data_IF_751828604758
#
_entry.id   IF_751828604758
#
_cell.length_a   1.000
_cell.length_b   1.000
_cell.length_c   1.000
_cell.angle_alpha   90.00
_cell.angle_beta   90.00
_cell.angle_gamma   90.00
#
_symmetry.space_group_name_H-M   'P 1'
#
loop_
_entity.id
_entity.type
_entity.pdbx_description
1 polymer ?
#
# COMPACT_ATOMS: atom_id res chain seq x y z
N UNK A 1 -12.02 27.82 -53.10
CA UNK A 1 -11.06 28.61 -52.37
C UNK A 1 -11.08 28.18 -50.64
N UNK A 2 -9.87 27.78 -50.49
CA UNK A 2 -10.05 27.65 -49.08
C UNK A 2 -10.16 28.65 -48.31
N UNK A 3 -11.26 28.68 -47.52
CA UNK A 3 -11.42 29.91 -46.99
C UNK A 3 -10.26 29.78 -45.61
N UNK A 4 -8.83 30.27 -45.32
CA UNK A 4 -8.24 30.47 -44.14
C UNK A 4 -8.56 31.32 -43.20
N UNK A 5 -9.27 30.78 -42.08
CA UNK A 5 -9.85 30.66 -40.59
C UNK A 5 -8.51 31.55 -40.22
N UNK A 6 -8.46 32.82 -39.96
CA UNK A 6 -7.66 33.54 -39.46
C UNK A 6 -7.26 33.20 -38.05
N UNK A 7 -6.02 33.04 -37.24
CA UNK A 7 -6.13 32.60 -35.87
C UNK A 7 -5.96 34.03 -34.67
N UNK A 8 -6.85 33.45 -33.57
CA UNK A 8 -6.74 34.84 -32.61
C UNK A 8 -5.70 36.16 -32.83
N UNK A 9 -4.52 35.12 -32.52
CA UNK A 9 -2.98 35.80 -32.87
C UNK A 9 -2.78 37.01 -34.04
N UNK A 10 -3.50 36.34 -35.63
CA UNK A 10 -3.15 36.56 -36.62
C UNK A 10 -4.42 38.02 -36.60
N UNK A 11 -5.45 38.12 -36.11
CA UNK A 11 -6.78 38.67 -35.75
C UNK A 11 -6.11 40.05 -35.15
N UNK A 12 -5.65 39.88 -33.72
CA UNK A 12 -5.18 40.51 -33.07
C UNK A 12 -3.57 41.49 -33.09
N UNK A 13 -2.91 40.50 -34.31
CA UNK A 13 -1.92 41.32 -35.04
C UNK A 13 -0.59 40.91 -34.12
N UNK A 14 -0.37 39.32 -33.53
CA UNK A 14 0.10 39.70 -33.34
C UNK A 14 1.30 38.14 -32.88
N UNK A 15 1.92 37.85 -32.64
CA UNK A 15 2.79 36.45 -32.54
C UNK A 15 1.81 35.31 -31.61
N UNK A 16 2.33 34.35 -31.58
CA UNK A 16 1.46 33.26 -30.77
C UNK A 16 2.69 33.50 -29.35
N UNK A 17 3.64 33.70 -29.39
CA UNK A 17 4.41 33.87 -27.99
C UNK A 17 4.34 35.29 -27.60
N UNK A 18 3.65 36.17 -27.49
CA UNK A 18 3.28 37.78 -27.39
C UNK A 18 2.34 37.56 -25.94
N UNK A 19 3.08 38.41 -24.83
CA UNK A 19 2.72 38.41 -23.56
C UNK A 19 1.30 39.10 -23.05
N UNK A 20 0.88 38.84 -22.53
CA UNK A 20 -0.65 39.20 -21.58
C UNK A 20 -0.74 40.59 -21.65
N UNK A 21 0.42 41.20 -22.02
CA UNK A 21 0.47 42.97 -22.07
C UNK A 21 0.34 43.83 -23.12
N UNK A 22 0.93 43.12 -24.26
CA UNK A 22 0.99 42.99 -25.85
C UNK A 22 -0.55 42.94 -26.21
N UNK A 23 -0.85 41.61 -25.45
CA UNK A 23 -2.41 41.58 -26.24
C UNK A 23 -3.32 42.16 -25.86
N UNK A 24 -3.23 42.79 -24.65
CA UNK A 24 -4.00 43.97 -23.96
C UNK A 24 -3.96 44.92 -24.78
N UNK A 25 -3.03 45.71 -25.01
CA UNK A 25 -2.08 47.06 -25.90
C UNK A 25 -2.60 46.54 -27.21
N UNK A 26 -2.62 45.55 -28.21
CA UNK A 26 -2.96 44.98 -29.46
C UNK A 26 -4.59 45.40 -29.38
N UNK A 27 -5.37 45.11 -28.49
CA UNK A 27 -6.41 45.03 -28.17
C UNK A 27 -7.31 46.78 -28.09
N UNK A 28 -6.67 47.16 -27.79
CA UNK A 28 -6.97 48.63 -27.20
C UNK A 28 -6.75 49.70 -28.56
N UNK A 29 -5.59 48.99 -29.05
CA UNK A 29 -5.05 50.00 -30.39
C UNK A 29 -6.08 49.55 -31.59
N UNK A 30 -6.36 48.55 -32.04
CA UNK A 30 -7.41 48.15 -32.67
C UNK A 30 -8.28 48.73 -32.60
N UNK A 31 -9.13 48.45 -31.24
CA UNK A 31 -10.37 48.50 -30.76
C UNK A 31 -10.75 49.96 -30.89
N UNK A 32 -9.85 51.17 -30.62
CA UNK A 32 -9.83 52.25 -31.26
C UNK A 32 -9.93 52.75 -32.61
N UNK A 33 -9.09 51.93 -33.23
CA UNK A 33 -8.85 52.15 -34.69
C UNK A 33 -10.67 51.66 -35.67
N UNK A 34 -10.76 50.54 -35.37
CA UNK A 34 -11.86 49.78 -36.03
C UNK A 34 -13.39 50.41 -35.27
N UNK A 35 -13.41 51.32 -34.16
CA UNK A 35 -14.71 51.46 -33.61
C UNK A 35 -15.78 52.49 -34.44
N UNK A 36 -16.85 52.27 -34.38
CA UNK A 36 -17.84 53.15 -35.24
C UNK A 36 -17.65 54.41 -34.97
N UNK A 37 -17.32 55.38 -34.11
CA UNK A 37 -17.18 56.53 -33.46
C UNK A 37 -16.27 57.43 -33.53
N UNK A 38 -15.10 56.28 -33.90
CA UNK A 38 -13.57 57.24 -34.46
C UNK A 38 -13.37 57.55 -35.21
N UNK A 39 -13.03 57.03 -36.18
CA UNK A 39 -12.83 56.85 -37.80
C UNK A 39 -13.38 56.12 -39.16
N UNK A 40 -14.36 57.09 -39.51
CA UNK A 40 -15.52 57.32 -40.77
C UNK A 40 -14.75 55.68 -41.49
N UNK A 41 -13.83 56.11 -42.19
CA UNK A 41 -13.00 55.84 -42.73
C UNK A 41 -12.56 54.00 -42.61
N UNK A 42 -12.33 53.54 -42.03
CA UNK A 42 -12.19 52.51 -41.09
C UNK A 42 -12.67 51.78 -40.62
N UNK A 43 -13.99 52.69 -39.90
CA UNK A 43 -14.76 51.57 -39.08
C UNK A 43 -15.52 50.48 -39.87
N UNK A 44 -15.33 49.07 -38.64
CA UNK A 44 -16.06 48.28 -39.44
C UNK A 44 -16.23 47.10 -38.39
N UNK A 45 -18.33 47.04 -38.40
CA UNK A 45 -18.61 46.27 -37.61
C UNK A 45 -18.12 44.67 -37.54
N UNK A 46 -17.53 44.05 -38.73
CA UNK A 46 -17.29 42.58 -38.80
C UNK A 46 -15.60 42.91 -38.46
N UNK A 47 -14.68 43.81 -38.48
CA UNK A 47 -13.55 43.53 -37.91
C UNK A 47 -13.31 43.58 -36.07
N UNK A 48 -14.38 44.84 -36.11
CA UNK A 48 -14.35 44.99 -34.53
C UNK A 48 -14.96 43.74 -33.41
N UNK A 49 -16.13 43.04 -34.55
CA UNK A 49 -16.34 41.47 -33.41
C UNK A 49 -15.49 40.67 -33.83
N UNK A 50 -14.74 40.95 -34.48
CA UNK A 50 -13.67 39.58 -34.63
C UNK A 50 -12.71 39.97 -33.47
N UNK A 51 -11.85 40.98 -33.59
CA UNK A 51 -11.16 41.65 -32.61
C UNK A 51 -11.23 41.21 -31.42
N UNK A 52 -12.84 41.60 -30.66
CA UNK A 52 -13.68 41.15 -29.92
C UNK A 52 -13.72 39.64 -29.19
N UNK A 53 -13.51 39.04 -30.28
CA UNK A 53 -13.72 37.56 -30.13
C UNK A 53 -12.46 36.98 -29.62
N UNK A 54 -11.41 37.42 -30.51
CA UNK A 54 -9.92 37.06 -30.09
C UNK A 54 -9.31 37.72 -28.68
N UNK A 55 -9.87 38.88 -28.06
CA UNK A 55 -9.65 39.40 -27.11
C UNK A 55 -9.70 38.32 -26.36
N UNK A 56 -11.65 38.23 -26.10
CA UNK A 56 -12.03 37.40 -25.55
C UNK A 56 -11.66 35.85 -24.67
N UNK A 57 -10.60 35.33 -25.63
CA UNK A 57 -9.48 34.09 -25.67
C UNK A 57 -8.56 34.46 -25.09
N UNK A 58 -7.81 35.35 -25.95
CA UNK A 58 -6.66 35.40 -25.55
C UNK A 58 -6.05 36.09 -24.04
N UNK A 59 -7.02 37.49 -23.83
CA UNK A 59 -7.20 38.06 -22.48
C UNK A 59 -7.38 37.62 -21.75
N UNK A 60 -7.79 36.34 -21.40
CA UNK A 60 -7.86 35.46 -20.00
C UNK A 60 -6.55 34.28 -20.51
N UNK A 61 -5.89 34.18 -19.29
CA UNK A 61 -4.46 33.48 -19.23
C UNK A 61 -5.11 31.97 -19.29
N UNK A 62 -6.34 31.33 -19.06
CA UNK A 62 -6.51 29.64 -18.59
C UNK A 62 -7.19 29.58 -20.18
N UNK A 63 -7.74 30.52 -20.67
CA UNK A 63 -8.45 30.16 -21.83
C UNK A 63 -7.49 30.53 -22.86
N UNK A 64 -6.70 31.28 -23.03
CA UNK A 64 -5.63 31.30 -23.57
C UNK A 64 -4.38 30.35 -23.76
N UNK A 65 -4.40 29.99 -22.36
CA UNK A 65 -3.37 28.46 -22.56
C UNK A 65 -4.16 27.17 -23.30
N UNK A 66 -5.58 26.96 -22.97
CA UNK A 66 -6.54 26.00 -23.54
C UNK A 66 -6.32 26.32 -25.59
N UNK A 67 -6.58 27.43 -25.78
CA UNK A 67 -6.76 27.51 -27.29
C UNK A 67 -5.42 27.37 -27.96
N UNK A 68 -4.37 27.60 -27.03
CA UNK A 68 -2.62 27.46 -27.68
C UNK A 68 -2.16 25.74 -27.66
N UNK A 69 -2.81 25.16 -26.13
CA UNK A 69 -2.97 23.78 -26.81
C UNK A 69 -3.82 23.33 -27.65
N UNK A 70 -5.04 23.94 -28.08
CA UNK A 70 -5.69 23.81 -29.74
C UNK A 70 -5.32 23.68 -30.92
N UNK A 71 -4.36 24.52 -30.97
CA UNK A 71 -3.73 25.52 -31.93
C UNK A 71 -2.25 24.04 -32.32
N UNK A 72 -2.11 24.00 -31.33
CA UNK A 72 -0.66 22.60 -31.12
C UNK A 72 -0.90 21.75 -31.98
N UNK A 73 -2.40 21.13 -31.20
CA UNK A 73 -2.87 19.84 -32.08
C UNK A 73 -3.27 19.83 -33.24
N UNK A 74 -4.11 21.28 -33.75
CA UNK A 74 -4.15 21.39 -35.06
C UNK A 74 -3.09 20.90 -36.16
N UNK A 75 -2.12 21.67 -35.41
CA UNK A 75 -0.49 22.14 -36.12
C UNK A 75 0.02 20.38 -36.15
N UNK A 76 -0.50 19.20 -35.14
CA UNK A 76 0.27 18.55 -34.89
C UNK A 76 -0.54 17.10 -35.84
N UNK A 77 -1.55 17.75 -36.87
CA UNK A 77 -2.21 16.87 -37.63
C UNK A 77 -2.77 15.57 -36.59
N UNK A 78 -3.06 15.96 -35.50
CA UNK A 78 -4.03 14.64 -34.76
C UNK A 78 -5.48 14.83 -34.81
N UNK A 79 -6.07 14.01 -34.86
CA UNK A 79 -7.52 14.01 -34.56
C UNK A 79 -8.21 14.11 -33.47
N UNK A 80 -9.26 14.91 -32.76
CA UNK A 80 -9.82 14.67 -31.51
C UNK A 80 -10.16 13.13 -30.62
N UNK A 81 -10.14 12.01 -31.94
CA UNK A 81 -9.89 11.15 -31.37
C UNK A 81 -8.75 10.34 -30.92
N UNK A 82 -7.48 10.50 -31.50
CA UNK A 82 -6.46 10.46 -31.48
C UNK A 82 -6.04 10.72 -29.52
N UNK A 83 -6.37 12.59 -29.42
CA UNK A 83 -6.02 13.18 -28.34
C UNK A 83 -6.71 12.69 -27.21
N UNK A 84 -8.11 12.17 -27.24
CA UNK A 84 -8.91 11.54 -26.33
C UNK A 84 -8.07 10.51 -25.98
N UNK A 85 -7.82 9.55 -26.81
CA UNK A 85 -7.00 8.15 -26.95
C UNK A 85 -6.00 8.55 -26.03
N UNK A 86 -4.96 9.43 -26.29
CA UNK A 86 -3.31 9.98 -25.24
C UNK A 86 -3.72 10.12 -24.20
N UNK A 87 -4.98 10.67 -23.67
CA UNK A 87 -4.90 11.42 -22.58
C UNK A 87 -5.71 10.50 -21.86
N UNK A 88 -6.55 9.62 -22.35
CA UNK A 88 -7.17 8.76 -21.78
C UNK A 88 -6.10 6.94 -21.12
N UNK A 89 -5.67 6.98 -22.23
CA UNK A 89 -3.91 5.94 -22.02
C UNK A 89 -2.97 6.39 -21.13
N UNK A 90 -3.18 7.67 -20.95
CA UNK A 90 -1.75 8.44 -19.36
C UNK A 90 -2.51 8.58 -18.54
N UNK A 91 -3.79 8.67 -18.34
CA UNK A 91 -4.79 8.80 -17.38
C UNK A 91 -5.00 7.34 -16.73
N UNK A 92 -5.04 6.36 -17.55
CA UNK A 92 -5.21 4.75 -17.46
C UNK A 92 -3.90 4.27 -16.39
N UNK A 93 -2.61 4.76 -17.50
CA UNK A 93 -1.11 4.39 -16.96
C UNK A 93 -1.02 5.10 -15.72
N UNK A 94 -1.35 6.52 -15.15
CA UNK A 94 -0.72 7.10 -13.88
C UNK A 94 -2.12 6.08 -12.64
N UNK A 95 -2.71 6.27 -13.29
CA UNK A 95 -4.14 4.98 -12.50
C UNK A 95 -3.28 4.00 -12.11
N UNK A 96 -3.23 3.01 -12.89
CA UNK A 96 -2.42 1.49 -12.88
C UNK A 96 -0.99 2.23 -12.00
N UNK A 97 -0.43 3.14 -11.94
CA UNK A 97 0.81 3.47 -11.59
C UNK A 97 0.07 3.24 -9.29
N UNK A 98 -0.88 4.44 -9.55
CA UNK A 98 -0.94 4.44 -8.29
C UNK A 98 -1.64 3.24 -7.79
N UNK A 99 -2.48 2.56 -8.43
CA UNK A 99 -2.81 1.17 -7.75
C UNK A 99 -1.46 0.26 -7.57
N UNK A 100 -1.22 0.30 -8.07
CA UNK A 100 0.20 -0.37 -7.81
C UNK A 100 0.94 -0.27 -5.99
N UNK A 101 1.42 1.33 -6.39
CA UNK A 101 1.68 1.79 -5.03
C UNK A 101 1.19 1.84 -3.74
N UNK A 102 -0.40 2.02 -4.06
CA UNK A 102 -1.19 1.90 -2.73
C UNK A 102 -1.43 0.43 -2.84
N UNK A 103 -0.98 -0.79 -3.40
CA UNK A 103 -0.78 -1.97 -2.80
C UNK A 103 0.02 -2.73 -2.36
N UNK A 104 1.30 -1.82 -3.02
CA UNK A 104 2.76 -2.21 -2.45
C UNK A 104 2.53 -1.37 -0.96
N UNK A 105 2.23 -0.25 -0.63
CA UNK A 105 2.24 0.35 0.75
C UNK A 105 1.12 -0.78 1.62
N UNK A 106 -0.08 -0.54 1.26
CA UNK A 106 -0.78 -1.81 1.68
C UNK A 106 0.20 -3.43 2.39
N UNK A 107 0.69 -4.01 1.65
CA UNK A 107 1.33 -4.72 1.66
C UNK A 107 2.71 -4.38 2.46
N UNK A 108 3.06 -3.46 2.63
CA UNK A 108 4.45 -3.02 3.63
C UNK A 108 3.51 -2.85 5.01
N UNK A 109 2.62 -2.33 4.88
CA UNK A 109 1.54 -2.02 6.46
C UNK A 109 1.35 -3.34 7.09
N UNK A 110 0.59 -4.34 6.23
CA UNK A 110 0.38 -5.55 6.62
C UNK A 110 1.45 -6.17 6.75
N UNK A 111 2.52 -6.64 6.59
CA UNK A 111 3.80 -6.91 6.99
C UNK A 111 3.73 -6.43 8.30
N UNK A 112 4.41 -5.34 8.61
CA UNK A 112 4.89 -4.51 9.65
C UNK A 112 4.07 -5.11 11.05
N UNK A 113 2.44 -5.28 10.79
CA UNK A 113 1.58 -5.55 11.60
C UNK A 113 1.86 -7.04 11.53
N UNK A 114 2.20 -7.82 11.38
CA UNK A 114 2.69 -9.23 11.29
C UNK A 114 4.21 -9.35 11.97
N UNK A 115 4.62 -8.48 11.62
CA UNK A 115 6.02 -9.06 12.56
C UNK A 115 5.66 -8.41 13.48
N UNK A 116 4.92 -7.61 14.51
CA UNK A 116 4.68 -7.19 15.77
C UNK A 116 3.79 -8.52 16.28
N UNK A 117 2.53 -9.07 15.65
CA UNK A 117 1.89 -10.21 16.17
C UNK A 117 2.81 -11.19 15.96
N UNK A 118 3.99 -11.62 14.94
CA UNK A 118 5.25 -12.80 15.64
C UNK A 118 5.68 -12.48 17.13
N UNK A 119 6.48 -11.21 16.66
CA UNK A 119 7.11 -10.62 17.92
C UNK A 119 6.35 -11.31 19.34
N UNK A 120 4.66 -11.00 19.54
CA UNK A 120 3.99 -11.28 20.50
C UNK A 120 3.44 -12.98 20.68
N UNK A 121 3.41 -13.69 19.43
CA UNK A 121 3.56 -15.01 19.56
C UNK A 121 5.03 -15.53 20.17
N UNK A 122 6.11 -15.23 19.68
CA UNK A 122 7.51 -16.02 20.04
C UNK A 122 7.58 -16.33 21.11
N UNK A 123 7.46 -14.57 21.85
CA UNK A 123 7.42 -14.25 23.24
C UNK A 123 6.28 -15.19 24.31
N UNK A 124 5.20 -15.84 23.85
CA UNK A 124 4.57 -16.66 24.44
C UNK A 124 5.04 -17.77 24.17
N UNK A 125 5.04 -18.20 22.99
CA UNK A 125 5.95 -20.09 22.96
C UNK A 125 6.87 -19.75 24.08
N UNK A 126 7.75 -18.52 24.05
CA UNK A 126 9.05 -19.10 25.10
C UNK A 126 8.66 -19.14 26.08
N UNK A 127 7.81 -18.70 26.67
CA UNK A 127 7.37 -18.87 28.17
C UNK A 127 6.76 -20.36 28.45
N UNK A 128 6.55 -20.54 27.26
CA UNK A 128 5.75 -22.20 27.37
C UNK A 128 7.09 -23.54 27.54
N UNK A 129 7.79 -22.80 26.50
CA UNK A 129 8.87 -23.88 26.27
C UNK A 129 10.07 -23.55 27.13
N UNK A 130 10.65 -22.64 27.65
CA UNK A 130 12.05 -22.21 28.32
C UNK A 130 11.46 -23.26 29.83
N UNK A 131 10.87 -22.99 30.55
CA UNK A 131 10.50 -23.46 31.76
C UNK A 131 10.56 -25.27 31.76
N UNK A 132 10.21 -26.12 30.97
CA UNK A 132 9.77 -27.43 30.71
C UNK A 132 11.53 -27.82 31.64
N UNK A 133 12.54 -27.62 30.84
CA UNK A 133 13.27 -28.59 31.59
C UNK A 133 13.53 -28.28 33.37
N UNK A 134 13.52 -27.21 33.55
CA UNK A 134 13.43 -27.44 35.32
C UNK A 134 11.81 -27.59 35.36
N UNK A 135 11.46 -27.92 35.19
CA UNK A 135 9.72 -28.43 35.96
C UNK A 135 9.72 -29.53 35.39
N UNK A 136 10.67 -30.37 34.76
CA UNK A 136 10.50 -31.79 34.68
C UNK A 136 12.10 -32.38 35.63
N UNK A 137 13.20 -31.37 35.79
CA UNK A 137 13.83 -31.96 36.81
C UNK A 137 13.38 -31.90 38.09
N UNK A 138 12.37 -30.72 38.21
CA UNK A 138 12.12 -30.74 39.86
C UNK A 138 11.51 -32.13 40.14
N UNK A 139 10.38 -32.32 39.34
CA UNK A 139 9.41 -33.59 39.03
C UNK A 139 10.36 -34.79 39.23
N UNK A 140 11.71 -34.68 38.31
CA UNK A 140 12.46 -36.07 38.85
C UNK A 140 12.78 -36.42 39.98
N UNK A 141 13.04 -35.45 41.32
CA UNK A 141 13.38 -35.44 42.58
C UNK A 141 12.22 -36.69 43.09
N UNK A 142 11.17 -36.83 43.19
CA UNK A 142 10.25 -38.05 43.31
C UNK A 142 9.19 -37.60 42.28
N UNK A 143 8.82 -38.46 41.41
CA UNK A 143 7.71 -38.34 40.09
C UNK A 143 5.94 -39.00 41.01
N UNK A 144 6.60 -39.68 42.33
CA UNK A 144 4.91 -40.20 42.81
C UNK A 144 4.85 -39.16 44.36
N UNK A 145 5.21 -37.65 44.21
CA UNK A 145 4.94 -36.85 45.45
C UNK A 145 4.14 -36.23 44.67
N UNK A 146 3.01 -35.68 45.70
CA UNK A 146 1.49 -35.26 45.34
C UNK A 146 1.92 -33.69 45.09
N UNK A 147 2.82 -33.15 45.89
CA UNK A 147 2.86 -31.87 45.72
C UNK A 147 3.66 -31.60 44.28
N UNK A 148 5.20 -31.90 43.98
CA UNK A 148 5.54 -31.75 42.84
C UNK A 148 4.65 -32.44 41.65
N UNK A 149 3.85 -33.42 41.68
CA UNK A 149 3.29 -33.57 40.76
C UNK A 149 2.16 -32.31 40.17
N UNK A 150 1.62 -31.86 41.42
CA UNK A 150 0.83 -30.94 41.39
C UNK A 150 0.99 -29.86 40.58
N UNK A 151 2.30 -29.38 41.24
CA UNK A 151 3.08 -28.20 40.66
C UNK A 151 3.52 -28.30 39.44
N UNK A 152 3.64 -29.54 38.79
CA UNK A 152 3.33 -29.62 37.18
C UNK A 152 2.48 -29.90 36.40
N UNK A 153 1.28 -30.05 37.05
CA UNK A 153 -0.03 -30.07 36.19
C UNK A 153 -0.33 -28.41 36.22
N UNK A 154 -0.19 -27.91 37.35
CA UNK A 154 -0.43 -26.61 37.07
C UNK A 154 0.59 -25.64 36.35
N UNK A 155 1.73 -26.19 36.07
CA UNK A 155 2.47 -25.34 34.91
C UNK A 155 2.11 -25.76 33.45
N UNK A 156 1.46 -26.88 33.26
CA UNK A 156 0.81 -27.75 32.02
C UNK A 156 -0.74 -26.73 32.06
N UNK A 157 -1.30 -26.96 32.68
CA UNK A 157 -2.41 -25.65 32.34
C UNK A 157 -2.14 -24.34 32.39
N UNK A 158 -0.90 -23.91 32.85
CA UNK A 158 -0.54 -22.42 32.24
C UNK A 158 0.01 -22.55 30.91
N UNK A 159 0.56 -23.68 30.67
CA UNK A 159 0.65 -23.85 29.52
C UNK A 159 -0.20 -23.99 27.98
N UNK A 160 -1.41 -24.69 28.20
CA UNK A 160 -2.73 -24.36 28.04
C UNK A 160 -3.30 -23.19 27.65
N UNK A 161 -3.02 -22.33 28.75
CA UNK A 161 -3.69 -21.11 28.48
C UNK A 161 -2.85 -19.97 27.63
N UNK A 162 -1.52 -19.91 27.63
CA UNK A 162 -0.76 -19.47 27.28
C UNK A 162 -0.51 -20.08 25.70
N UNK A 163 -0.94 -20.97 25.05
CA UNK A 163 -0.71 -21.78 24.08
C UNK A 163 -1.99 -21.31 23.28
N UNK A 164 -3.61 -21.26 23.81
CA UNK A 164 -4.58 -20.51 22.89
C UNK A 164 -4.53 -19.57 23.22
N UNK A 165 -3.71 -18.36 23.72
CA UNK A 165 -3.52 -16.76 23.47
C UNK A 165 -2.75 -17.08 22.51
N UNK A 166 -1.57 -17.57 22.49
CA UNK A 166 -0.89 -17.85 21.03
C UNK A 166 -1.45 -17.82 19.60
N UNK A 167 -2.32 -19.36 19.84
CA UNK A 167 -2.72 -20.19 18.71
C UNK A 167 -4.06 -18.45 18.64
N UNK A 168 -4.84 -17.72 19.30
CA UNK A 168 -5.63 -16.74 18.73
C UNK A 168 -4.49 -15.81 17.96
N UNK A 169 -3.63 -15.36 18.52
CA UNK A 169 -2.97 -14.39 17.94
C UNK A 169 -2.56 -14.45 17.11
N UNK A 170 -1.75 -15.26 16.72
CA UNK A 170 -1.54 -16.42 15.62
C UNK A 170 -2.62 -15.92 14.05
N UNK A 171 -4.38 -16.14 14.75
CA UNK A 171 -5.43 -16.40 13.78
C UNK A 171 -5.67 -15.00 13.81
N UNK A 172 -5.00 -13.81 14.10
CA UNK A 172 -5.87 -13.08 13.86
C UNK A 172 -5.87 -11.92 12.79
N UNK A 173 -4.63 -12.44 12.13
CA UNK A 173 -4.00 -11.22 10.58
C UNK A 173 -3.76 -12.41 9.90
N UNK A 174 -4.25 -12.29 8.84
CA UNK A 174 -3.83 -13.05 7.93
C UNK A 174 -2.22 -12.86 7.09
N UNK A 175 -2.09 -14.12 7.09
CA UNK A 175 -0.06 -14.44 6.90
C UNK A 175 -0.02 -13.56 5.60
N UNK A 176 1.15 -12.72 5.29
CA UNK A 176 1.46 -11.87 4.08
C UNK A 176 2.03 -13.17 3.34
N UNK A 177 2.19 -13.25 2.27
CA UNK A 177 2.82 -14.28 1.37
C UNK A 177 4.53 -13.76 1.76
N UNK A 178 5.16 -12.92 1.72
CA UNK A 178 6.42 -12.81 2.40
C UNK A 178 6.85 -13.14 3.43
N UNK A 179 6.43 -13.66 4.35
CA UNK A 179 6.23 -14.20 5.63
C UNK A 179 5.62 -15.43 5.67
N UNK A 180 5.64 -16.44 4.62
CA UNK A 180 4.74 -17.81 4.56
C UNK A 180 5.78 -18.77 5.16
N UNK A 181 6.84 -18.57 5.24
CA UNK A 181 7.42 -19.90 5.42
C UNK A 181 7.74 -19.74 7.75
N UNK A 182 8.06 -18.27 7.24
CA UNK A 182 7.69 -17.89 8.94
C UNK A 182 6.41 -18.13 9.74
N UNK A 183 5.32 -18.26 9.25
CA UNK A 183 4.26 -18.92 9.50
C UNK A 183 3.84 -19.98 9.32
N UNK A 184 4.21 -21.01 8.63
CA UNK A 184 4.18 -22.00 8.33
C UNK A 184 5.00 -22.99 9.72
N UNK A 185 6.33 -22.41 10.24
CA UNK A 185 7.02 -22.98 10.89
C UNK A 185 6.47 -22.79 12.41
N UNK A 186 5.65 -21.46 12.72
CA UNK A 186 4.93 -21.06 14.00
C UNK A 186 3.54 -21.95 14.22
N UNK A 187 3.16 -21.94 13.03
CA UNK A 187 1.92 -23.36 13.26
C UNK A 187 2.29 -24.36 13.09
N UNK A 188 3.39 -25.32 12.57
CA UNK A 188 3.80 -26.59 13.50
C UNK A 188 4.45 -26.37 14.55
N UNK A 189 4.98 -25.45 14.95
CA UNK A 189 5.35 -25.09 16.23
C UNK A 189 4.37 -24.78 17.46
N UNK A 190 3.29 -24.57 17.23
CA UNK A 190 1.98 -24.49 17.67
C UNK A 190 1.57 -25.69 17.65
N UNK A 191 1.14 -26.57 16.96
CA UNK A 191 0.62 -28.26 16.69
C UNK A 191 1.45 -29.03 17.88
N UNK A 192 2.54 -28.63 17.60
CA UNK A 192 3.38 -29.44 18.46
C UNK A 192 3.53 -29.25 19.99
N UNK A 193 3.99 -28.38 20.20
CA UNK A 193 3.03 -27.96 21.83
C UNK A 193 1.58 -28.66 22.17
N UNK A 194 1.02 -28.28 21.29
CA UNK A 194 -0.44 -28.75 21.82
C UNK A 194 -0.52 -30.20 22.28
N UNK A 195 0.18 -30.83 21.36
CA UNK A 195 0.56 -32.46 21.41
C UNK A 195 1.37 -32.86 22.12
N UNK A 196 2.64 -31.76 22.67
CA UNK A 196 3.40 -32.16 23.40
C UNK A 196 3.04 -31.77 25.01
N UNK A 197 2.12 -30.78 25.06
CA UNK A 197 1.01 -30.26 26.47
C UNK A 197 0.23 -31.48 26.90
N UNK A 198 -0.50 -32.15 25.44
CA UNK A 198 -1.53 -33.16 25.78
C UNK A 198 -0.60 -34.76 26.41
N UNK A 199 0.57 -34.84 25.68
CA UNK A 199 1.45 -35.68 26.19
C UNK A 199 1.66 -35.47 27.72
N UNK A 200 2.27 -35.01 27.85
CA UNK A 200 2.59 -34.72 29.47
C UNK A 200 1.80 -34.65 30.18
N UNK A 201 0.56 -34.22 29.84
CA UNK A 201 -0.84 -33.83 30.62
C UNK A 201 -1.11 -35.73 30.87
N UNK A 202 -1.36 -36.28 29.80
CA UNK A 202 -1.77 -37.92 30.21
C UNK A 202 -0.87 -38.61 31.45
N UNK A 203 1.09 -38.48 30.60
CA UNK A 203 1.82 -38.73 31.98
C UNK A 203 1.57 -38.10 33.34
N UNK A 204 0.96 -37.02 34.05
CA UNK A 204 0.06 -36.97 35.17
C UNK A 204 -0.63 -37.79 36.09
N UNK A 205 -1.47 -38.19 35.05
CA UNK A 205 -2.42 -38.67 35.50
C UNK A 205 -2.20 -40.74 35.20
N UNK A 206 -1.67 -40.94 34.23
CA UNK A 206 -0.80 -42.43 33.65
C UNK A 206 0.04 -43.30 34.43
N UNK A 207 1.16 -42.00 34.70
CA UNK A 207 3.12 -42.23 35.12
C UNK A 207 3.38 -43.02 34.14
N UNK A 208 3.23 -43.02 32.75
CA UNK A 208 3.73 -43.80 31.51
C UNK A 208 4.71 -43.05 31.00
N UNK A 209 6.29 -43.14 31.22
CA UNK A 209 7.34 -42.63 30.69
C UNK A 209 7.84 -42.54 29.26
N UNK A 210 6.68 -43.06 28.11
CA UNK A 210 6.34 -43.27 27.07
C UNK A 210 5.66 -41.65 26.60
N UNK A 211 4.82 -41.43 27.68
CA UNK A 211 4.16 -40.07 27.05
C UNK A 211 5.06 -38.66 27.81
N UNK A 212 6.17 -38.99 28.72
CA UNK A 212 6.73 -38.09 29.28
C UNK A 212 8.70 -37.99 28.21
N UNK A 213 8.24 -39.20 27.57
CA UNK A 213 9.21 -38.62 26.63
C UNK A 213 8.95 -38.28 25.02
N UNK A 214 7.41 -38.66 24.98
CA UNK A 214 6.84 -38.16 23.60
C UNK A 214 6.95 -36.43 24.07
N UNK A 215 6.52 -35.69 25.28
CA UNK A 215 6.20 -34.81 25.32
C UNK A 215 7.47 -33.57 25.44
N UNK A 216 8.61 -34.30 25.80
CA UNK A 216 10.07 -33.29 25.49
C UNK A 216 10.04 -33.72 24.05
N UNK A 217 10.34 -34.60 23.28
CA UNK A 217 10.71 -34.24 22.11
C UNK A 217 9.86 -33.46 21.17
N UNK A 218 8.08 -33.68 21.65
CA UNK A 218 7.48 -32.59 20.76
C UNK A 218 7.98 -31.12 21.35
N UNK A 219 8.11 -30.85 22.56
CA UNK A 219 8.66 -29.26 23.02
C UNK A 219 10.00 -29.25 22.08
N UNK A 220 11.27 -30.16 22.09
CA UNK A 220 12.21 -29.83 21.40
C UNK A 220 11.65 -29.69 20.27
N UNK A 221 11.33 -30.46 19.21
CA UNK A 221 10.87 -29.92 17.79
C UNK A 221 10.59 -29.08 17.75
N UNK A 222 9.23 -28.25 18.61
CA UNK A 222 8.89 -27.04 18.40
C UNK A 222 9.78 -25.74 18.85
N UNK A 223 10.82 -26.44 20.01
CA UNK A 223 11.84 -25.31 20.28
C UNK A 223 12.68 -24.70 18.69
N UNK A 224 13.13 -26.14 17.81
CA UNK A 224 13.82 -25.81 16.43
C UNK A 224 12.83 -24.91 15.26
N UNK A 225 11.52 -25.54 15.49
CA UNK A 225 10.54 -24.45 14.44
C UNK A 225 10.49 -23.45 14.97
N UNK A 226 10.46 -23.06 16.34
CA UNK A 226 10.34 -21.54 16.75
C UNK A 226 11.57 -20.87 16.42
N UNK A 227 13.07 -21.42 16.27
CA UNK A 227 14.36 -20.68 16.12
C UNK A 227 14.15 -20.23 14.40
N UNK A 228 13.59 -21.20 13.83
CA UNK A 228 13.49 -21.28 12.39
C UNK A 228 12.57 -20.40 11.79
N UNK A 229 11.39 -20.48 12.65
CA UNK A 229 10.32 -19.05 12.62
C UNK A 229 11.06 -17.65 12.13
N UNK A 230 12.15 -17.32 13.53
CA UNK A 230 12.75 -16.84 14.15
C UNK A 230 13.61 -16.04 12.89
N UNK A 231 14.35 -17.31 11.87
CA UNK A 231 15.47 -16.98 11.48
C UNK A 231 14.97 -16.96 9.94
N UNK A 232 13.62 -17.12 9.48
CA UNK A 232 12.96 -16.73 8.04
C UNK A 232 12.60 -15.27 8.41
N UNK A 233 11.59 -14.85 9.71
CA UNK A 233 12.15 -13.46 9.72
C UNK A 233 12.97 -12.57 9.29
N UNK A 234 14.22 -12.72 9.89
CA UNK A 234 15.28 -12.21 9.57
C UNK A 234 15.87 -11.89 8.20
N UNK A 235 15.22 -12.93 7.48
CA UNK A 235 15.67 -12.88 6.08
C UNK A 235 14.60 -12.27 4.98
N UNK A 236 13.37 -11.94 5.84
CA UNK A 236 12.44 -11.08 4.92
C UNK A 236 13.39 -9.54 4.41
N UNK A 237 13.03 -9.51 3.06
CA UNK A 237 13.86 -7.78 2.76
C UNK A 237 12.57 -6.99 3.52
N UNK A 238 13.71 -6.05 3.95
CA UNK A 238 13.05 -4.62 4.75
C UNK A 238 12.80 -3.42 3.47
#
# INVERSE_FOLDING_TARGET
>A
MATHTLTHYQILDLDPTATQTEIKQAYRRLAKEFHPDSNRATASHEKISRINAAYEVLGDPQRRRSYDQQLRYLEAGLSEAELRSRRQRTEEAQAQYRKQREAEQNADQQLKLWLKLHTSVNRLLNQIIRPLKSQINELAADPFDDELMKNFQTYLEECQELLAKAQQTFRSLPNPPSAANAAANLYYCLNQLSDGIDELSYFTYNYDDHHLRNGRELFRIAEGLRREAQAAVREIPR
#
